data_IF_688095450399
#
_entry.id   IF_688095450399
#
_cell.length_a   1.000
_cell.length_b   1.000
_cell.length_c   1.000
_cell.angle_alpha   90.00
_cell.angle_beta   90.00
_cell.angle_gamma   90.00
#
_symmetry.space_group_name_H-M   'P 1'
#
loop_
_entity.id
_entity.type
_entity.pdbx_description
1 polymer ?
#
# COMPACT_ATOMS: atom_id res chain seq x y z
N UNK A 1 -10.59 12.97 -14.97
CA UNK A 1 -9.75 11.69 -14.29
C UNK A 1 -8.40 11.98 -14.29
N UNK A 2 -7.77 11.33 -13.74
CA UNK A 2 -6.22 11.63 -13.81
C UNK A 2 -5.73 9.81 -14.28
N UNK A 3 -4.52 10.44 -14.83
CA UNK A 3 -3.95 9.07 -15.52
C UNK A 3 -3.31 8.59 -14.25
N UNK A 4 -3.21 6.90 -14.33
CA UNK A 4 -1.92 5.94 -13.36
C UNK A 4 -1.36 5.29 -14.25
N UNK A 5 -0.43 5.69 -13.81
CA UNK A 5 0.95 4.55 -14.34
C UNK A 5 1.77 4.15 -13.32
N UNK A 6 1.03 4.02 -12.01
CA UNK A 6 1.69 3.28 -11.34
C UNK A 6 1.20 2.52 -10.20
N UNK A 7 1.26 1.45 -9.59
CA UNK A 7 0.55 1.49 -8.23
C UNK A 7 1.65 1.17 -7.39
N UNK A 8 1.48 1.62 -6.33
CA UNK A 8 2.71 1.27 -5.24
C UNK A 8 2.06 0.77 -3.84
N UNK A 9 2.84 -0.58 -3.63
CA UNK A 9 2.71 -0.87 -2.24
C UNK A 9 3.66 -0.62 -1.54
N UNK A 10 2.82 -0.48 0.23
CA UNK A 10 2.96 0.00 1.12
C UNK A 10 3.23 -1.25 2.69
N UNK A 11 3.79 -1.31 3.47
CA UNK A 11 3.33 -1.68 4.73
C UNK A 11 3.84 -0.45 5.57
N UNK A 12 2.51 -0.76 6.69
CA UNK A 12 2.50 0.54 7.81
C UNK A 12 3.40 0.87 8.66
N UNK A 13 4.60 -0.42 8.45
CA UNK A 13 5.44 -0.17 9.61
C UNK A 13 5.20 -0.32 10.82
N UNK A 14 4.52 -1.51 10.90
CA UNK A 14 3.66 -1.66 12.46
C UNK A 14 4.16 -3.41 12.85
N UNK A 15 4.28 -3.54 13.91
CA UNK A 15 4.50 -4.81 14.43
C UNK A 15 3.10 -5.99 13.70
N UNK A 16 3.77 -7.24 13.69
CA UNK A 16 3.04 -8.31 12.82
C UNK A 16 2.06 -8.45 14.26
N UNK A 17 0.83 -9.09 13.60
CA UNK A 17 -0.58 -8.78 14.07
C UNK A 17 -1.49 -7.32 14.70
N UNK A 18 -0.90 -6.70 14.14
CA UNK A 18 -1.16 -5.31 14.75
C UNK A 18 -3.15 -5.05 14.29
N UNK A 19 -3.77 -4.71 15.01
CA UNK A 19 -5.05 -4.02 15.13
C UNK A 19 -5.06 -2.99 14.23
N UNK A 20 -4.77 -2.07 13.69
CA UNK A 20 -4.83 -1.06 13.14
C UNK A 20 -4.94 -1.14 11.89
N UNK A 21 -6.10 -0.18 11.64
CA UNK A 21 -7.19 0.14 10.35
C UNK A 21 -6.38 1.35 9.62
N UNK A 22 -7.46 1.78 8.59
CA UNK A 22 -7.51 2.61 7.72
C UNK A 22 -7.76 4.07 8.62
N UNK A 23 -8.80 3.85 9.62
CA UNK A 23 -8.84 5.30 10.22
C UNK A 23 -7.89 5.27 11.23
N UNK A 24 -6.60 4.50 11.80
CA UNK A 24 -5.48 4.92 12.28
C UNK A 24 -4.89 5.87 11.62
N UNK A 25 -4.61 4.99 10.36
CA UNK A 25 -3.36 5.78 8.84
C UNK A 25 -4.49 7.41 8.83
N UNK A 26 -5.72 7.27 8.84
CA UNK A 26 -6.44 8.70 8.58
C UNK A 26 -6.04 9.71 9.86
N UNK A 27 -5.77 9.26 11.21
CA UNK A 27 -5.81 10.29 12.15
C UNK A 27 -4.33 10.56 12.30
N UNK A 28 -3.57 9.51 11.85
CA UNK A 28 -2.25 10.11 12.04
C UNK A 28 -2.35 11.10 10.54
N UNK A 29 -2.43 10.94 9.66
CA UNK A 29 -2.20 11.86 8.69
C UNK A 29 -2.48 13.76 8.75
N UNK A 30 -4.02 13.23 9.33
CA UNK A 30 -4.71 14.24 9.71
C UNK A 30 -3.79 15.26 10.82
N UNK A 31 -3.38 14.57 11.68
CA UNK A 31 -2.40 15.30 12.39
C UNK A 31 -1.36 15.84 12.08
N UNK A 32 -0.82 15.09 11.21
CA UNK A 32 0.39 15.86 10.24
C UNK A 32 -0.19 17.16 9.54
N UNK A 33 -1.72 17.54 9.46
CA UNK A 33 -2.06 18.44 8.33
C UNK A 33 -2.24 17.96 7.08
N UNK A 34 -2.64 16.83 7.28
CA UNK A 34 -3.17 16.30 5.82
C UNK A 34 -4.46 16.19 5.42
N UNK A 35 -5.29 16.07 4.90
CA UNK A 35 -6.68 16.41 4.64
C UNK A 35 -7.81 14.77 4.93
N UNK A 36 -6.72 13.64 4.66
CA UNK A 36 -7.40 12.05 5.20
C UNK A 36 -5.94 11.19 5.10
N UNK A 37 -6.63 9.91 5.58
CA UNK A 37 -5.57 9.03 4.92
C UNK A 37 -5.08 9.69 3.46
N UNK A 38 -3.48 9.24 3.30
CA UNK A 38 -2.64 9.42 2.43
C UNK A 38 -2.40 8.47 1.41
N UNK A 39 -2.93 6.82 1.98
CA UNK A 39 -3.27 6.10 0.85
C UNK A 39 -4.60 5.10 0.25
N UNK A 40 -4.68 4.90 -0.70
CA UNK A 40 -6.21 4.86 -1.33
C UNK A 40 -6.55 3.87 -0.95
N UNK A 41 -5.74 2.74 -0.38
CA UNK A 41 -6.57 1.38 -0.02
C UNK A 41 -5.54 0.60 1.43
N UNK A 42 -6.59 0.40 2.47
CA UNK A 42 -5.75 0.57 3.52
C UNK A 42 -6.11 -1.73 3.55
N UNK A 43 -5.29 -2.50 3.95
CA UNK A 43 -5.18 -3.78 3.94
C UNK A 43 -5.13 -3.74 5.72
N UNK A 44 -6.25 -4.44 6.36
CA UNK A 44 -5.70 -4.44 8.01
C UNK A 44 -5.24 -6.09 8.28
N UNK A 45 -4.83 -6.91 9.10
CA UNK A 45 -4.36 -7.98 9.17
C UNK A 45 -5.85 -9.27 9.26
N UNK A 46 -6.76 -9.24 9.33
CA UNK A 46 -7.68 -9.65 8.76
C UNK A 46 -8.05 -9.64 7.21
N UNK A 47 -7.37 -8.94 6.61
CA UNK A 47 -7.67 -9.11 4.85
C UNK A 47 -8.63 -8.24 4.67
N UNK A 48 -9.63 -7.72 5.44
CA UNK A 48 -10.82 -6.21 4.83
C UNK A 48 -9.91 -5.62 4.00
N UNK A 49 -10.42 -4.45 2.74
CA UNK A 49 -10.06 -3.94 2.15
C UNK A 49 -10.72 -2.73 2.84
N UNK A 50 -10.26 -1.59 3.42
CA UNK A 50 -10.74 -0.15 3.74
C UNK A 50 -9.88 0.84 2.96
N UNK A 51 -11.15 1.85 2.62
CA UNK A 51 -11.28 2.75 1.53
C UNK A 51 -10.05 4.00 2.15
N UNK A 52 -9.21 3.97 2.01
CA UNK A 52 -9.05 5.48 2.36
C UNK A 52 -9.16 6.94 1.71
N UNK A 53 -8.22 7.23 0.98
CA UNK A 53 -8.42 8.51 0.11
C UNK A 53 -9.11 7.65 -1.22
N UNK A 54 -10.32 8.63 -1.78
CA UNK A 54 -10.60 8.25 -3.13
C UNK A 54 -9.87 8.00 -4.35
N UNK A 55 -9.79 6.81 -4.89
CA UNK A 55 -8.80 6.67 -6.06
C UNK A 55 -8.50 7.91 -6.95
N UNK A 56 -9.91 8.82 -7.38
CA UNK A 56 -9.61 9.73 -8.87
C UNK A 56 -8.79 11.00 -7.34
N UNK A 57 -8.55 11.17 -6.58
CA UNK A 57 -7.88 11.96 -6.03
C UNK A 57 -6.61 11.70 -5.79
N UNK A 58 -5.61 12.75 -6.18
CA UNK A 58 -3.42 12.46 -5.77
C UNK A 58 -3.96 12.21 -4.18
N UNK A 59 -2.94 10.98 -4.60
CA UNK A 59 -2.62 10.67 -2.77
C UNK A 59 -1.37 11.53 -2.42
N UNK A 60 -1.63 11.19 -0.71
CA UNK A 60 -0.30 11.86 -0.05
C UNK A 60 0.66 10.74 0.55
N UNK A 61 1.41 9.49 -0.51
CA UNK A 61 1.88 8.67 -0.13
C UNK A 61 3.52 8.05 -0.58
N UNK A 62 3.70 9.06 -1.59
CA UNK A 62 4.87 8.94 -2.09
C UNK A 62 5.29 10.12 -2.80
N UNK A 63 6.07 11.00 -2.63
CA UNK A 63 6.76 11.88 -2.76
C UNK A 63 7.25 12.07 -4.84
N UNK A 64 6.55 12.82 -5.20
CA UNK A 64 6.97 13.22 -6.99
C UNK A 64 6.08 12.08 -7.41
N UNK A 65 5.68 11.09 -6.71
CA UNK A 65 4.55 10.14 -7.79
C UNK A 65 3.28 10.25 -7.25
N UNK A 66 3.15 10.99 -6.22
CA UNK A 66 1.44 10.95 -6.06
C UNK A 66 0.47 11.39 -7.12
N UNK A 67 1.15 11.98 -8.09
CA UNK A 67 -0.22 12.61 -9.25
C UNK A 67 -0.60 11.43 -10.28
N UNK A 68 0.38 9.97 -10.59
CA UNK A 68 0.37 9.66 -11.31
C UNK A 68 -0.30 8.06 -10.67
N UNK A 69 -0.34 7.79 -9.45
CA UNK A 69 -0.15 6.58 -9.32
C UNK A 69 -1.21 6.43 -7.44
N UNK A 70 -1.48 4.81 -7.63
CA UNK A 70 -2.33 4.68 -6.45
C UNK A 70 -1.92 3.61 -5.20
N UNK A 71 -1.34 4.50 -4.09
CA UNK A 71 -1.03 3.50 -3.06
C UNK A 71 -2.04 2.66 -2.26
N UNK A 72 -1.58 1.53 -2.05
CA UNK A 72 -2.19 0.28 -1.18
C UNK A 72 -1.05 -0.04 -0.37
N UNK A 73 -1.56 0.20 0.93
CA UNK A 73 -0.69 0.07 2.43
C UNK A 73 -1.50 -1.29 2.94
N UNK A 74 -0.65 -2.81 3.62
CA UNK A 74 -1.15 -3.69 4.56
C UNK A 74 -0.70 -3.12 6.09
N UNK A 75 -1.27 -3.54 6.59
CA UNK A 75 -1.15 -3.21 8.23
C UNK A 75 0.32 -4.23 8.69
N UNK A 76 1.26 -4.18 8.82
CA UNK A 76 2.57 -4.91 9.52
C UNK A 76 3.87 -4.39 8.74
N UNK A 77 4.22 -5.10 8.37
CA UNK A 77 5.52 -4.94 7.86
C UNK A 77 7.17 -5.11 9.40
N UNK A 78 6.94 -4.74 10.42
CA UNK A 78 7.98 -5.26 11.21
C UNK A 78 7.28 -6.79 11.96
N UNK A 79 8.50 -7.21 12.85
CA UNK A 79 8.95 -8.54 13.33
C UNK A 79 7.96 -8.46 14.81
N UNK A 80 7.58 -9.56 15.20
CA UNK A 80 6.94 -9.13 16.34
C UNK A 80 7.63 -8.99 17.75
N UNK A 81 8.59 -8.33 17.79
CA UNK A 81 9.62 -7.01 18.63
C UNK A 81 9.04 -5.68 18.43
N UNK A 82 9.10 -5.70 16.62
CA UNK A 82 8.79 -4.10 16.43
C UNK A 82 10.01 -3.55 16.02
N UNK A 83 10.73 -4.52 15.86
CA UNK A 83 12.31 -3.39 15.08
C UNK A 83 12.88 -3.80 13.93
N UNK A 84 12.62 -4.81 13.58
CA UNK A 84 13.07 -5.07 12.39
C UNK A 84 11.95 -5.56 11.01
N UNK A 85 12.15 -5.50 10.22
CA UNK A 85 11.90 -5.05 8.49
C UNK A 85 11.22 -6.41 8.36
N UNK A 86 10.19 -7.27 8.26
CA UNK A 86 9.52 -8.58 7.73
C UNK A 86 8.33 -8.77 7.16
N UNK A 87 8.45 -9.06 5.77
CA UNK A 87 6.99 -9.51 5.61
C UNK A 87 6.32 -10.15 6.65
N UNK A 88 5.44 -9.20 7.25
CA UNK A 88 4.11 -9.83 8.04
C UNK A 88 2.91 -10.27 7.41
N UNK A 89 2.75 -10.36 6.24
CA UNK A 89 1.30 -10.44 5.72
C UNK A 89 0.91 -11.39 5.92
N UNK A 90 -0.24 -11.47 6.57
CA UNK A 90 -1.47 -12.65 6.91
C UNK A 90 -1.98 -13.78 5.46
N UNK A 91 -2.26 -14.63 5.43
CA UNK A 91 -2.76 -15.07 4.14
C UNK A 91 -3.84 -14.51 4.03
N UNK A 92 -4.77 -13.68 4.80
CA UNK A 92 -6.00 -13.34 4.14
C UNK A 92 -5.30 -12.16 3.53
N UNK A 93 -4.31 -10.92 4.32
CA UNK A 93 -3.72 -10.02 3.73
C UNK A 93 -3.73 -10.32 1.90
N UNK A 94 -2.43 -11.70 1.95
CA UNK A 94 -2.25 -11.76 0.39
C UNK A 94 -2.71 -11.83 -0.72
N UNK A 95 -4.21 -12.66 -0.11
CA UNK A 95 -5.75 -12.84 -1.06
C UNK A 95 -5.98 -11.60 -1.48
N UNK A 96 -6.56 -10.83 -0.26
CA UNK A 96 -7.15 -9.86 -0.85
C UNK A 96 -6.33 -8.58 -1.30
N UNK A 97 -4.96 -8.11 -0.96
CA UNK A 97 -3.64 -7.71 -2.27
C UNK A 97 -3.72 -7.99 -3.62
N UNK A 98 -3.62 -9.44 -3.37
CA UNK A 98 -3.64 -9.85 -5.09
C UNK A 98 -4.83 -9.60 -6.13
N UNK A 99 -6.10 -9.64 -5.16
CA UNK A 99 -6.96 -9.47 -5.82
C UNK A 99 -7.53 -8.07 -6.35
N UNK A 100 -7.22 -7.03 -4.89
CA UNK A 100 -7.38 -6.05 -5.06
C UNK A 100 -6.09 -5.59 -6.40
N UNK A 101 -5.01 -5.86 -6.90
CA UNK A 101 -4.37 -5.42 -7.10
C UNK A 101 -4.74 -6.04 -9.26
N UNK A 102 -5.18 -7.51 -8.91
CA UNK A 102 -5.80 -7.61 -10.03
C UNK A 102 -6.99 -6.55 -10.97
N UNK A 103 -7.75 -5.89 -9.60
CA UNK A 103 -8.77 -5.23 -9.95
C UNK A 103 -8.11 -4.09 -10.58
N UNK A 104 -7.34 -3.87 -10.17
CA UNK A 104 -6.72 -2.10 -10.26
C UNK A 104 -6.30 -2.33 -11.87
N UNK A 105 -5.30 -3.36 -11.70
CA UNK A 105 -4.80 -3.65 -13.67
C UNK A 105 -5.72 -4.06 -14.59
N UNK A 106 -7.05 -4.03 -14.10
CA UNK A 106 -8.18 -4.16 -15.40
C UNK A 106 -8.38 -3.12 -15.83
N UNK A 107 -8.20 -1.66 -14.47
CA UNK A 107 -8.52 -1.07 -15.06
C UNK A 107 -7.68 0.31 -15.33
N UNK A 108 -6.30 -0.12 -14.65
CA UNK A 108 -5.01 0.52 -15.59
C UNK A 108 -3.91 -0.42 -16.30
N UNK A 109 -4.63 -1.23 -17.07
CA UNK A 109 -3.89 -2.41 -17.44
C UNK A 109 -1.90 -1.86 -18.31
N UNK A 110 -1.81 -0.45 -17.99
CA UNK A 110 -0.74 -0.02 -18.74
C UNK A 110 0.28 0.76 -17.52
N UNK A 111 -0.59 0.25 -15.97
CA UNK A 111 0.64 0.52 -14.17
C UNK A 111 1.50 -0.27 -14.19
N UNK A 112 2.63 -0.18 -14.24
CA UNK A 112 3.33 -0.74 -13.58
C UNK A 112 3.02 -0.73 -11.72
N UNK A 113 3.67 -2.04 -11.66
CA UNK A 113 3.08 -2.56 -10.18
C UNK A 113 4.46 -2.71 -9.20
N UNK A 114 4.61 -1.21 -8.29
CA UNK A 114 5.78 -1.99 -7.76
C UNK A 114 5.79 -1.82 -5.83
N UNK A 115 6.46 -1.76 -5.19
CA UNK A 115 6.93 -1.74 -4.12
C UNK A 115 7.46 -0.19 -3.61
N UNK A 116 7.51 0.50 -2.51
CA UNK A 116 7.79 1.19 -2.00
C UNK A 116 9.48 1.63 -2.26
N UNK A 117 9.75 0.35 -1.85
CA UNK A 117 11.57 0.46 -1.59
C UNK A 117 12.42 0.33 -3.34
N UNK A 118 11.60 0.66 -4.43
CA UNK A 118 11.65 0.19 -5.84
C UNK A 118 11.79 1.73 -5.89
N UNK A 119 11.23 2.37 -5.32
CA UNK A 119 11.43 3.98 -5.62
C UNK A 119 12.10 4.80 -4.80
N UNK A 120 12.31 4.33 -3.27
CA UNK A 120 13.35 4.88 -2.06
C UNK A 120 13.82 3.51 -1.84
N UNK A 121 15.09 3.03 -2.35
CA UNK A 121 15.74 2.20 -1.45
C UNK A 121 16.04 1.97 -0.38
N UNK A 122 16.39 3.32 0.28
CA UNK A 122 16.48 3.47 1.44
C UNK A 122 15.26 2.85 2.23
N UNK A 123 14.04 2.75 2.00
CA UNK A 123 13.32 2.08 2.60
C UNK A 123 12.80 0.64 2.61
N UNK A 124 12.71 -0.30 3.36
CA UNK A 124 12.14 -1.63 3.39
C UNK A 124 10.54 -2.04 2.76
N UNK A 125 9.65 -0.97 3.25
CA UNK A 125 8.67 -0.77 2.83
C UNK A 125 8.37 -1.45 1.37
N UNK A 126 7.82 -2.02 1.04
CA UNK A 126 6.37 -3.25 1.48
C UNK A 126 6.86 -4.83 2.08
N UNK A 127 8.46 -4.74 2.50
CA UNK A 127 9.41 -5.80 2.96
C UNK A 127 8.97 -7.35 2.45
N UNK A 128 8.58 -6.88 0.78
CA UNK A 128 8.45 -8.04 -0.41
C UNK A 128 8.74 -7.62 -1.68
N UNK A 129 9.18 -8.75 -2.46
CA UNK A 129 9.30 -8.52 -3.82
C UNK A 129 7.75 -8.25 -4.50
N UNK A 130 7.10 -6.90 -4.64
CA UNK A 130 6.10 -6.58 -5.21
C UNK A 130 6.53 -7.00 -6.75
N UNK A 131 7.59 -6.40 -7.84
CA UNK A 131 7.71 -6.82 -8.99
C UNK A 131 7.56 -8.25 -9.69
N UNK A 132 8.34 -8.81 -8.78
CA UNK A 132 7.99 -10.14 -9.16
C UNK A 132 7.14 -11.23 -8.53
N UNK A 133 6.30 -10.68 -7.30
CA UNK A 133 5.01 -11.71 -6.95
C UNK A 133 4.27 -11.47 -8.01
N UNK A 134 3.83 -10.14 -8.74
CA UNK A 134 3.11 -9.91 -9.61
C UNK A 134 3.32 -9.69 -10.96
N UNK A 135 4.83 -10.15 -11.13
CA UNK A 135 4.98 -10.51 -12.89
C UNK A 135 4.01 -10.62 -13.68
N UNK A 136 3.12 -11.38 -13.65
CA UNK A 136 1.74 -11.98 -14.30
C UNK A 136 0.99 -10.78 -14.89
N UNK A 137 0.94 -9.99 -13.63
CA UNK A 137 0.20 -8.83 -13.79
C UNK A 137 0.96 -7.04 -14.24
N UNK A 138 2.20 -7.03 -14.45
CA UNK A 138 2.87 -6.11 -15.09
C UNK A 138 2.70 -6.17 -16.29
N UNK A 139 2.72 -4.60 -17.10
CA UNK A 139 2.14 -4.32 -17.99
C UNK A 139 3.43 -5.26 -19.53
#
# INVERSE_FOLDING_TARGET
>A
MRTVSLIIVYCSSNMAGSALRAEDNDRYHRSLGWKCCGYHYVIPTDGTIEAGRPEELVGAHCKHHNSHSIGICYIGGLDDGGTTPKDTRTEAQKATLRKLIEQLHQRYPKALIVGHHDLNPQNASPCFHVTAEYIDLQP
#
